data_IF_477172067121
#
_entry.id   IF_477172067121
#
_cell.length_a   1.000
_cell.length_b   1.000
_cell.length_c   1.000
_cell.angle_alpha   90.00
_cell.angle_beta   90.00
_cell.angle_gamma   90.00
#
_symmetry.space_group_name_H-M   'P 1'
#
loop_
_entity.id
_entity.type
_entity.pdbx_description
1 polymer ?
#
# COMPACT_ATOMS: atom_id res chain seq x y z
N UNK A 1 37.93 -67.17 -10.34
CA UNK A 1 36.63 -66.90 -10.54
C UNK A 1 36.00 -66.02 -10.07
N UNK A 2 35.33 -64.79 -10.84
CA UNK A 2 35.37 -63.34 -10.72
C UNK A 2 33.76 -63.26 -9.53
N UNK A 3 33.94 -62.81 -8.44
CA UNK A 3 32.77 -62.58 -7.62
C UNK A 3 31.59 -61.76 -8.70
N UNK A 4 30.89 -62.08 -9.35
CA UNK A 4 30.08 -61.23 -9.97
C UNK A 4 29.41 -60.20 -8.84
N UNK A 5 29.92 -58.82 -8.78
CA UNK A 5 29.20 -58.00 -7.64
C UNK A 5 28.31 -57.55 -7.62
N UNK A 6 27.23 -58.06 -6.70
CA UNK A 6 25.58 -58.28 -6.59
C UNK A 6 25.02 -57.03 -6.88
N UNK A 7 24.85 -56.30 -7.92
CA UNK A 7 24.60 -54.86 -7.62
C UNK A 7 23.12 -54.65 -7.44
N UNK A 8 22.27 -55.22 -7.11
CA UNK A 8 20.92 -55.43 -6.29
C UNK A 8 20.90 -56.60 -5.21
N UNK A 9 20.31 -55.84 -4.11
CA UNK A 9 19.89 -56.62 -2.93
C UNK A 9 18.36 -56.76 -2.86
N UNK A 10 17.46 -57.48 -2.51
CA UNK A 10 16.09 -57.70 -1.81
C UNK A 10 16.11 -57.25 -0.09
N UNK A 11 15.88 -56.90 -0.03
CA UNK A 11 16.03 -56.72 1.49
C UNK A 11 14.74 -56.66 2.49
N UNK A 12 13.58 -56.81 1.77
CA UNK A 12 11.97 -57.04 1.95
C UNK A 12 11.78 -57.91 0.99
N UNK A 13 11.03 -59.11 0.64
CA UNK A 13 10.49 -59.32 -0.14
C UNK A 13 9.38 -58.73 -0.62
N UNK A 14 9.03 -58.74 -2.14
CA UNK A 14 7.97 -57.81 -2.47
C UNK A 14 7.65 -56.14 -2.27
N UNK A 15 8.52 -55.87 -1.06
CA UNK A 15 8.42 -54.31 -0.37
C UNK A 15 9.99 -53.49 -0.32
N UNK A 16 10.88 -54.29 -0.18
CA UNK A 16 12.12 -53.61 -0.48
C UNK A 16 13.01 -53.87 -1.03
N UNK A 17 13.65 -53.25 -2.01
CA UNK A 17 15.25 -53.24 -3.03
C UNK A 17 15.74 -52.37 -2.91
N UNK A 18 17.40 -52.84 -2.67
CA UNK A 18 18.68 -52.08 -2.78
C UNK A 18 19.15 -52.48 -3.99
N UNK A 19 19.61 -51.42 -4.74
CA UNK A 19 20.68 -51.41 -5.88
C UNK A 19 21.19 -50.11 -6.07
N UNK A 20 22.55 -50.72 -6.96
CA UNK A 20 23.24 -49.62 -7.59
C UNK A 20 23.10 -49.11 -9.31
N UNK A 21 23.15 -47.96 -9.70
CA UNK A 21 22.34 -47.67 -11.13
C UNK A 21 24.52 -47.82 -11.48
N UNK A 22 24.06 -48.34 -12.84
CA UNK A 22 24.99 -48.01 -13.47
C UNK A 22 26.06 -46.52 -13.61
N UNK A 23 27.17 -46.67 -13.08
CA UNK A 23 28.25 -45.43 -13.41
C UNK A 23 27.95 -44.71 -11.92
N UNK A 24 27.24 -45.15 -10.62
CA UNK A 24 27.11 -44.39 -9.45
C UNK A 24 27.61 -45.63 -8.33
N UNK A 25 28.43 -45.20 -7.18
CA UNK A 25 28.67 -45.65 -6.20
C UNK A 25 28.07 -45.35 -4.98
N UNK A 26 26.39 -44.51 -4.86
CA UNK A 26 25.89 -44.06 -4.48
C UNK A 26 23.94 -45.04 -4.32
N UNK A 27 24.49 -45.80 -3.32
CA UNK A 27 23.30 -46.90 -3.34
C UNK A 27 21.48 -46.22 -3.58
N UNK A 28 20.32 -47.39 -3.97
CA UNK A 28 19.64 -46.66 -4.67
C UNK A 28 18.38 -47.53 -3.60
N UNK A 29 17.45 -47.15 -3.37
CA UNK A 29 16.23 -48.42 -3.01
C UNK A 29 15.27 -48.03 -3.30
N UNK A 30 14.80 -48.73 -3.99
CA UNK A 30 12.49 -49.20 -4.18
C UNK A 30 11.67 -49.57 -3.00
N UNK A 31 10.94 -48.72 -2.46
CA UNK A 31 9.85 -49.52 -1.62
C UNK A 31 8.52 -49.37 -2.16
N UNK A 32 8.08 -50.41 -1.74
CA UNK A 32 6.10 -50.46 -1.97
C UNK A 32 5.55 -49.81 -1.11
N UNK A 33 4.63 -49.16 -1.48
CA UNK A 33 3.69 -48.38 -0.35
C UNK A 33 2.39 -48.14 -1.15
N UNK A 34 0.99 -48.85 -0.52
CA UNK A 34 -0.49 -49.12 -1.51
C UNK A 34 0.05 -49.61 -3.32
N UNK A 35 0.79 -50.57 -2.95
CA UNK A 35 0.53 -50.98 -4.09
C UNK A 35 1.85 -50.63 -5.09
N UNK A 36 2.63 -48.94 -4.96
CA UNK A 36 3.26 -48.07 -5.67
C UNK A 36 4.74 -48.41 -5.73
N UNK A 37 5.58 -48.54 -6.27
CA UNK A 37 7.22 -48.45 -6.27
C UNK A 37 7.39 -46.89 -6.30
N UNK A 38 8.22 -46.80 -4.99
CA UNK A 38 8.46 -45.18 -4.90
C UNK A 38 9.98 -45.67 -5.25
N UNK A 39 11.05 -44.40 -5.20
CA UNK A 39 12.40 -44.85 -5.71
C UNK A 39 13.08 -43.64 -4.85
N UNK A 40 14.11 -43.35 -3.64
CA UNK A 40 14.77 -43.11 -3.40
C UNK A 40 16.34 -43.00 -3.33
N UNK A 41 17.35 -42.30 -3.02
CA UNK A 41 18.57 -42.27 -2.49
C UNK A 41 18.49 -42.49 -1.33
N UNK A 42 19.88 -43.36 -0.87
CA UNK A 42 19.89 -44.10 0.71
C UNK A 42 21.14 -42.83 0.94
N UNK A 43 21.80 -42.32 -0.15
CA UNK A 43 22.69 -41.29 0.37
C UNK A 43 23.82 -42.00 0.33
N UNK A 44 24.54 -43.03 0.86
CA UNK A 44 25.42 -44.03 1.23
C UNK A 44 25.96 -44.62 0.24
N UNK A 45 27.55 -44.81 0.09
CA UNK A 45 28.36 -45.51 -0.43
C UNK A 45 28.74 -47.02 -0.18
N UNK A 46 28.63 -47.28 1.33
CA UNK A 46 28.34 -48.74 2.01
C UNK A 46 27.46 -49.44 1.92
N UNK A 47 27.45 -50.77 1.38
CA UNK A 47 26.37 -51.82 1.75
C UNK A 47 25.50 -51.90 2.82
N UNK A 48 25.70 -51.73 4.42
CA UNK A 48 25.43 -52.10 5.40
C UNK A 48 24.75 -50.93 6.19
N UNK A 49 25.27 -49.49 5.70
CA UNK A 49 24.87 -48.27 5.74
C UNK A 49 24.00 -48.13 4.93
N UNK A 50 23.35 -48.11 3.86
CA UNK A 50 22.43 -48.16 3.08
C UNK A 50 21.43 -49.37 2.93
N UNK A 51 21.57 -50.76 3.74
CA UNK A 51 20.55 -51.23 4.53
C UNK A 51 19.61 -50.50 5.67
N UNK A 52 20.44 -50.30 6.21
CA UNK A 52 19.74 -49.75 7.50
C UNK A 52 19.09 -48.07 7.17
N UNK A 53 19.69 -47.31 6.16
CA UNK A 53 19.33 -45.98 5.33
C UNK A 53 17.91 -46.48 4.41
N UNK A 54 17.77 -47.78 4.05
CA UNK A 54 16.46 -47.97 3.48
C UNK A 54 15.77 -48.77 3.87
N UNK A 55 15.32 -49.59 5.20
CA UNK A 55 14.83 -49.43 6.36
C UNK A 55 14.47 -48.61 6.79
N UNK A 56 14.90 -47.27 6.85
CA UNK A 56 14.24 -46.38 7.60
C UNK A 56 13.46 -45.51 6.65
N UNK A 57 13.97 -45.59 5.18
CA UNK A 57 13.27 -45.08 4.10
C UNK A 57 11.65 -45.35 4.27
N UNK A 58 12.03 -46.47 4.40
CA UNK A 58 10.49 -47.44 4.08
C UNK A 58 9.24 -47.64 5.45
N UNK A 59 10.07 -47.13 6.43
CA UNK A 59 9.39 -47.19 7.76
C UNK A 59 8.74 -45.72 7.70
N UNK A 60 9.13 -44.85 7.24
CA UNK A 60 9.09 -43.66 7.17
C UNK A 60 7.40 -43.38 6.20
N UNK A 61 7.66 -43.57 5.23
CA UNK A 61 7.24 -43.71 3.98
C UNK A 61 5.77 -44.54 4.05
N UNK A 62 5.55 -45.46 5.35
CA UNK A 62 4.52 -46.78 6.25
C UNK A 62 4.07 -45.27 7.76
N UNK A 63 5.05 -44.58 7.74
CA UNK A 63 4.24 -43.77 9.32
C UNK A 63 3.91 -42.76 8.03
N UNK A 64 3.93 -41.82 7.67
CA UNK A 64 3.64 -41.29 6.43
C UNK A 64 2.30 -41.32 5.68
N UNK A 65 2.43 -42.52 5.60
CA UNK A 65 0.92 -43.35 5.03
C UNK A 65 -0.37 -43.54 6.01
N UNK A 66 0.09 -43.82 7.37
CA UNK A 66 -1.09 -44.28 8.30
C UNK A 66 -0.99 -42.68 8.56
N UNK A 67 -0.42 -41.69 8.68
CA UNK A 67 -0.65 -40.09 8.93
C UNK A 67 -1.91 -39.29 7.99
N UNK A 68 -2.29 -40.43 6.61
CA UNK A 68 -2.39 -39.77 5.55
C UNK A 68 -1.78 -38.67 4.53
N UNK A 69 -0.49 -38.77 4.91
CA UNK A 69 0.56 -38.38 4.22
C UNK A 69 0.97 -38.83 2.45
N UNK A 70 1.47 -38.26 1.71
CA UNK A 70 2.04 -38.44 0.88
C UNK A 70 3.50 -39.46 0.87
N UNK A 71 4.27 -40.62 1.06
CA UNK A 71 4.57 -41.71 0.93
C UNK A 71 6.12 -40.45 0.94
N UNK A 72 6.38 -40.08 -0.03
CA UNK A 72 7.82 -39.46 -0.10
C UNK A 72 7.51 -37.72 0.04
N UNK A 73 8.22 -36.89 0.86
CA UNK A 73 8.28 -35.84 0.62
C UNK A 73 9.10 -34.96 -1.10
N UNK A 74 8.74 -33.88 -0.97
CA UNK A 74 9.30 -33.37 -2.56
C UNK A 74 10.65 -32.14 -2.14
N UNK A 75 11.73 -32.28 -3.28
CA UNK A 75 12.12 -30.63 -2.88
C UNK A 75 11.34 -28.99 -2.87
N UNK A 76 11.68 -28.40 -2.29
CA UNK A 76 11.43 -27.58 -2.36
C UNK A 76 11.15 -26.70 -3.40
N UNK A 77 12.22 -26.98 -4.32
CA UNK A 77 11.91 -26.08 -5.61
C UNK A 77 10.76 -26.83 -6.78
N UNK A 78 9.94 -27.65 -6.23
CA UNK A 78 8.99 -28.49 -7.24
C UNK A 78 7.70 -28.23 -6.73
N UNK A 79 7.78 -28.16 -4.99
CA UNK A 79 6.28 -27.51 -4.36
C UNK A 79 6.26 -25.64 -5.06
N UNK A 80 7.54 -25.32 -4.18
CA UNK A 80 7.24 -23.70 -4.92
C UNK A 80 7.29 -23.70 -6.66
N UNK A 81 7.20 -24.76 -7.58
CA UNK A 81 6.69 -24.23 -9.12
C UNK A 81 5.59 -23.97 -9.32
N UNK A 82 5.44 -25.36 -7.91
CA UNK A 82 3.44 -26.08 -8.09
C UNK A 82 2.98 -24.56 -7.38
N UNK A 83 3.25 -24.35 -6.76
CA UNK A 83 2.24 -22.68 -5.90
C UNK A 83 2.66 -21.68 -6.87
N UNK A 84 3.55 -21.61 -7.45
CA UNK A 84 3.40 -20.27 -8.43
C UNK A 84 2.43 -20.57 -9.53
N UNK A 85 2.54 -22.18 -10.40
CA UNK A 85 1.75 -22.15 -11.30
C UNK A 85 -0.26 -21.68 -10.61
N UNK A 86 0.01 -22.42 -9.41
CA UNK A 86 -1.39 -22.06 -8.79
C UNK A 86 -1.92 -21.23 -8.62
N UNK A 87 -1.09 -20.15 -8.30
CA UNK A 87 -0.84 -18.75 -8.29
C UNK A 87 -1.06 -18.34 -9.45
N UNK A 88 -0.34 -18.08 -10.23
CA UNK A 88 -0.90 -17.70 -12.01
C UNK A 88 -2.02 -18.11 -12.54
N UNK A 89 -2.46 -19.56 -12.42
CA UNK A 89 -4.16 -19.45 -12.43
C UNK A 89 -4.64 -19.04 -12.39
N UNK A 90 -4.57 -18.68 -10.94
CA UNK A 90 -5.98 -17.88 -9.99
C UNK A 90 -5.98 -16.90 -10.49
N UNK A 91 -4.55 -15.96 -10.72
CA UNK A 91 -4.84 -14.30 -11.06
C UNK A 91 -5.01 -14.77 -12.97
N UNK A 92 -4.94 -15.46 -13.65
CA UNK A 92 -5.91 -15.54 -14.92
C UNK A 92 -7.01 -15.90 -14.65
N UNK A 93 -7.70 -16.80 -14.08
CA UNK A 93 -8.95 -17.01 -13.36
C UNK A 93 -9.50 -15.68 -13.19
N UNK A 94 -9.08 -14.78 -12.80
CA UNK A 94 -9.88 -13.15 -12.51
C UNK A 94 -9.98 -13.73 -10.76
N UNK A 95 -9.43 -14.99 -9.83
CA UNK A 95 -9.68 -15.34 -8.74
C UNK A 95 -8.69 -14.41 -7.26
N UNK A 96 -7.49 -14.50 -8.34
CA UNK A 96 -5.95 -14.22 -7.58
C UNK A 96 -5.91 -13.08 -7.08
N UNK A 97 -5.45 -12.61 -5.70
CA UNK A 97 -4.77 -11.24 -5.71
C UNK A 97 -3.93 -10.23 -6.19
N UNK A 98 -4.02 -9.72 -6.70
CA UNK A 98 -2.78 -8.70 -7.01
C UNK A 98 -1.33 -9.09 -6.50
N UNK A 99 -0.99 -9.05 -5.56
CA UNK A 99 -0.05 -9.33 -4.34
C UNK A 99 0.20 -11.10 -4.75
N UNK A 100 -0.40 -12.01 -5.32
CA UNK A 100 0.43 -13.01 -5.56
C UNK A 100 1.29 -12.92 -7.16
N UNK A 101 1.63 -11.78 -7.42
CA UNK A 101 2.60 -11.52 -9.14
C UNK A 101 4.00 -11.06 -7.92
N UNK A 102 3.91 -10.39 -7.00
CA UNK A 102 5.02 -10.25 -6.25
C UNK A 102 5.30 -11.17 -5.23
N UNK A 103 4.14 -12.35 -5.11
CA UNK A 103 4.85 -13.55 -4.45
C UNK A 103 5.66 -14.28 -5.69
N UNK A 104 5.21 -14.68 -6.69
CA UNK A 104 5.55 -15.52 -7.32
C UNK A 104 6.65 -14.94 -7.72
N UNK A 105 7.47 -13.66 -8.02
CA UNK A 105 8.57 -12.88 -8.17
C UNK A 105 9.85 -13.07 -7.00
N UNK A 106 9.15 -13.01 -5.74
CA UNK A 106 10.00 -13.71 -4.77
C UNK A 106 10.05 -15.04 -4.07
N UNK A 107 9.38 -15.84 -5.34
CA UNK A 107 9.59 -17.56 -4.74
C UNK A 107 10.50 -17.31 -5.81
N UNK A 108 11.08 -17.03 -6.80
CA UNK A 108 11.49 -17.51 -7.77
C UNK A 108 13.05 -16.99 -7.62
N UNK A 109 12.93 -15.42 -7.33
CA UNK A 109 13.92 -14.53 -7.42
C UNK A 109 14.97 -15.18 -5.99
N UNK A 110 14.61 -15.21 -4.94
CA UNK A 110 15.07 -15.64 -3.81
C UNK A 110 14.68 -16.69 -2.80
N UNK A 111 13.71 -17.47 -2.70
CA UNK A 111 12.99 -18.64 -2.15
C UNK A 111 13.68 -19.82 -2.84
N UNK A 112 13.47 -20.30 -4.15
CA UNK A 112 14.05 -21.50 -4.87
C UNK A 112 15.44 -21.54 -5.04
N UNK A 113 15.88 -19.88 -4.65
CA UNK A 113 17.36 -19.78 -4.96
C UNK A 113 18.39 -20.50 -3.94
N UNK A 114 17.93 -20.40 -2.74
CA UNK A 114 18.51 -20.97 -1.32
C UNK A 114 17.86 -22.50 -0.86
N UNK A 115 16.23 -22.24 -0.54
CA UNK A 115 15.79 -23.26 -0.43
C UNK A 115 15.68 -24.63 -1.11
N UNK A 116 15.84 -24.11 -3.18
CA UNK A 116 15.43 -24.97 -3.97
C UNK A 116 15.84 -27.04 -3.27
N UNK A 117 17.43 -27.29 -3.06
CA UNK A 117 17.42 -28.29 -2.89
C UNK A 117 17.32 -28.65 -1.66
N UNK A 118 16.50 -28.28 -0.57
CA UNK A 118 16.42 -28.69 0.51
C UNK A 118 14.94 -29.51 0.21
N UNK A 119 14.56 -30.69 0.98
CA UNK A 119 13.43 -31.24 0.83
C UNK A 119 12.21 -30.20 2.27
N UNK A 120 11.26 -30.15 1.61
CA UNK A 120 10.38 -29.20 2.04
C UNK A 120 9.89 -29.57 3.45
N UNK A 121 9.93 -30.33 4.22
CA UNK A 121 9.27 -30.97 5.64
C UNK A 121 10.78 -30.46 5.96
N UNK A 122 12.26 -30.38 5.54
CA UNK A 122 13.76 -30.39 6.25
C UNK A 122 13.40 -28.91 6.53
N UNK A 123 12.73 -27.78 6.22
CA UNK A 123 13.12 -26.71 6.64
C UNK A 123 12.54 -26.39 8.18
N UNK A 124 13.82 -26.21 8.73
CA UNK A 124 13.65 -25.90 10.14
C UNK A 124 14.06 -24.33 10.74
N UNK A 125 13.91 -24.04 11.52
CA UNK A 125 14.18 -22.34 12.38
C UNK A 125 15.69 -22.22 11.85
N UNK A 126 16.25 -22.91 11.93
CA UNK A 126 17.84 -22.61 11.65
C UNK A 126 18.00 -22.57 10.66
N UNK A 127 17.83 -23.31 9.32
CA UNK A 127 17.53 -23.12 8.39
C UNK A 127 16.83 -22.02 7.68
N UNK A 128 16.19 -21.21 8.31
CA UNK A 128 15.18 -19.75 8.08
C UNK A 128 16.08 -18.91 8.24
N UNK A 129 16.90 -18.86 9.60
CA UNK A 129 17.95 -17.93 10.15
C UNK A 129 19.37 -17.95 8.79
N UNK A 130 19.96 -19.32 8.11
CA UNK A 130 20.49 -19.66 7.43
C UNK A 130 20.23 -18.59 6.12
N UNK A 131 19.06 -18.74 5.78
CA UNK A 131 18.01 -17.44 5.03
C UNK A 131 18.05 -16.17 4.98
N UNK A 132 17.78 -15.77 5.84
CA UNK A 132 18.04 -14.60 6.79
C UNK A 132 19.54 -13.48 6.16
N UNK A 133 20.21 -14.58 6.73
CA UNK A 133 21.69 -14.11 6.59
C UNK A 133 22.31 -13.70 4.86
N UNK A 134 21.75 -15.35 4.20
CA UNK A 134 22.10 -15.06 2.71
C UNK A 134 20.76 -13.90 1.87
N UNK A 135 19.73 -13.79 2.67
CA UNK A 135 18.95 -12.97 1.77
C UNK A 135 19.85 -11.49 2.24
N UNK A 136 20.41 -10.77 3.15
CA UNK A 136 20.71 -10.10 3.18
C UNK A 136 22.06 -9.36 2.16
N UNK A 137 22.95 -10.68 2.21
CA UNK A 137 24.22 -10.69 1.44
C UNK A 137 23.40 -10.06 -0.29
N UNK A 138 22.77 -11.34 -0.48
CA UNK A 138 22.20 -11.38 -1.56
C UNK A 138 21.71 -9.72 -1.92
N UNK A 139 20.89 -9.07 -1.07
CA UNK A 139 20.67 -8.03 -1.33
C UNK A 139 21.05 -6.59 -1.42
N UNK A 140 22.34 -6.61 -0.56
CA UNK A 140 23.44 -5.89 -0.14
C UNK A 140 22.65 -4.78 0.70
N UNK A 141 21.79 -5.14 1.38
CA UNK A 141 20.74 -4.16 2.29
C UNK A 141 20.33 -4.90 3.60
N UNK A 142 20.23 -4.52 4.70
CA UNK A 142 19.35 -5.47 5.48
C UNK A 142 17.58 -4.86 4.88
N UNK A 143 16.98 -5.73 4.58
CA UNK A 143 15.86 -5.61 4.62
C UNK A 143 14.68 -4.89 5.49
N UNK A 144 13.41 -3.84 5.02
CA UNK A 144 12.97 -3.24 6.32
C UNK A 144 11.33 -4.61 6.48
N UNK A 145 11.20 -4.87 7.74
CA UNK A 145 9.86 -5.35 8.26
C UNK A 145 9.17 -6.04 6.94
N UNK A 146 8.77 -4.72 6.37
CA UNK A 146 7.50 -4.53 5.42
C UNK A 146 8.15 -5.59 4.00
N UNK A 147 9.09 -5.95 4.11
CA UNK A 147 9.94 -6.86 2.77
C UNK A 147 9.98 -7.92 3.68
N UNK A 148 10.30 -8.41 4.54
CA UNK A 148 10.27 -9.65 5.27
C UNK A 148 9.12 -10.25 5.30
N UNK A 149 7.93 -9.23 5.73
CA UNK A 149 6.79 -9.73 6.15
C UNK A 149 6.38 -10.47 4.54
N UNK A 150 6.20 -9.56 3.51
CA UNK A 150 6.19 -10.32 1.94
C UNK A 150 7.24 -11.26 1.52
N UNK A 151 7.90 -11.39 2.07
CA UNK A 151 8.91 -13.03 1.74
C UNK A 151 8.75 -13.95 2.29
N UNK A 152 7.90 -13.63 3.64
CA UNK A 152 7.25 -14.64 4.62
C UNK A 152 6.09 -15.00 4.42
N UNK A 153 5.19 -14.08 3.75
CA UNK A 153 4.16 -14.74 3.26
C UNK A 153 4.32 -15.20 1.84
N UNK A 154 4.98 -15.01 1.07
CA UNK A 154 5.33 -16.23 -0.24
C UNK A 154 6.09 -17.83 0.43
N UNK A 155 6.81 -17.70 1.10
CA UNK A 155 7.17 -19.06 1.73
C UNK A 155 6.15 -19.03 2.56
N UNK A 156 5.20 -19.11 2.97
CA UNK A 156 3.62 -19.75 3.52
C UNK A 156 2.86 -19.94 2.14
N UNK A 157 2.71 -19.23 1.15
CA UNK A 157 2.31 -19.49 -0.09
C UNK A 157 2.54 -21.13 -0.13
N UNK A 158 3.91 -21.85 -0.47
CA UNK A 158 5.07 -22.57 -0.77
C UNK A 158 4.56 -23.48 -0.04
N UNK A 159 5.04 -23.87 1.56
CA UNK A 159 4.18 -24.31 2.46
C UNK A 159 2.77 -24.95 2.84
N UNK A 160 1.73 -24.25 2.10
CA UNK A 160 0.42 -24.09 2.02
C UNK A 160 0.16 -25.05 0.95
N UNK A 161 1.36 -24.88 -0.08
CA UNK A 161 0.57 -26.37 -1.12
C UNK A 161 1.61 -27.48 -0.71
N UNK A 162 2.57 -27.50 0.10
CA UNK A 162 3.15 -28.82 0.63
C UNK A 162 1.87 -29.20 1.59
N UNK A 163 1.53 -28.68 2.19
CA UNK A 163 0.55 -29.36 2.94
C UNK A 163 -0.56 -29.35 2.09
N UNK A 164 -1.06 -28.86 1.72
CA UNK A 164 -2.24 -29.74 0.62
C UNK A 164 -2.28 -30.67 -0.21
N UNK A 165 -0.81 -30.92 -0.50
CA UNK A 165 -0.50 -32.01 -1.37
C UNK A 165 0.31 -33.64 0.26
N UNK A 166 0.41 -33.03 0.90
CA UNK A 166 0.29 -34.09 2.01
C UNK A 166 2.10 -34.17 1.80
N UNK A 167 2.83 -32.91 1.63
CA UNK A 167 4.52 -33.80 1.54
C UNK A 167 4.92 -33.07 2.62
N UNK A 168 4.45 -32.08 3.68
CA UNK A 168 4.41 -31.62 4.67
C UNK A 168 3.41 -31.36 5.89
N UNK A 169 3.42 -31.65 7.44
CA UNK A 169 2.57 -31.83 8.30
C UNK A 169 2.42 -30.14 8.95
N UNK A 170 1.43 -29.58 8.92
CA UNK A 170 1.03 -28.15 9.58
C UNK A 170 1.98 -28.28 10.66
N UNK A 171 1.90 -29.27 11.89
CA UNK A 171 2.83 -29.11 12.82
C UNK A 171 4.60 -28.77 12.82
N UNK A 172 5.29 -29.43 11.11
CA UNK A 172 6.24 -28.78 11.20
C UNK A 172 6.29 -27.78 10.27
N UNK A 173 5.69 -26.76 10.62
CA UNK A 173 5.93 -25.62 9.62
C UNK A 173 6.84 -24.55 10.42
N UNK A 174 7.62 -23.87 10.32
CA UNK A 174 8.52 -23.16 10.96
C UNK A 174 7.13 -21.66 10.95
N UNK A 175 7.53 -20.77 12.78
CA UNK A 175 6.56 -20.12 12.48
C UNK A 175 8.07 -18.64 12.29
N UNK A 176 6.80 -17.96 11.13
CA UNK A 176 7.83 -17.11 10.57
C UNK A 176 7.95 -15.85 11.32
N UNK A 177 8.94 -15.25 11.61
CA UNK A 177 8.82 -13.85 12.23
C UNK A 177 9.42 -12.85 11.50
N UNK A 178 8.54 -11.66 11.53
CA UNK A 178 9.30 -10.66 10.85
C UNK A 178 10.31 -9.92 11.16
N UNK A 179 11.54 -9.98 10.91
CA UNK A 179 12.51 -9.35 11.22
C UNK A 179 12.94 -7.78 10.67
N UNK A 180 13.44 -6.85 10.92
CA UNK A 180 14.06 -5.46 9.97
C UNK A 180 12.90 -4.22 10.82
N UNK A 181 13.76 -3.26 10.43
CA UNK A 181 13.08 -1.47 10.84
C UNK A 181 12.00 -1.69 10.66
N UNK A 182 10.88 -1.21 11.45
CA UNK A 182 9.39 -1.27 10.90
C UNK A 182 9.36 0.57 10.09
N UNK A 183 9.02 0.25 8.55
CA UNK A 183 8.99 1.22 7.92
C UNK A 183 8.05 2.57 8.38
N UNK A 184 8.97 3.85 8.69
CA UNK A 184 8.97 5.26 9.42
C UNK A 184 7.64 5.73 8.20
N UNK A 185 6.74 6.65 9.05
CA UNK A 185 5.87 7.41 8.44
C UNK A 185 7.02 8.90 7.39
N UNK A 186 5.85 8.71 6.51
CA UNK A 186 6.44 9.85 5.38
C UNK A 186 5.95 11.14 6.14
N UNK A 187 6.61 12.28 5.64
CA UNK A 187 6.14 13.53 6.29
C UNK A 187 5.06 13.47 5.40
N UNK A 188 4.42 14.72 6.17
CA UNK A 188 3.00 15.37 5.38
C UNK A 188 4.08 16.94 5.33
N UNK A 189 2.95 17.72 4.37
CA UNK A 189 3.79 19.24 4.21
C UNK A 189 2.92 19.87 5.54
N UNK A 190 3.90 20.75 6.22
CA UNK A 190 3.12 22.46 6.70
C UNK A 190 2.09 22.86 6.07
N UNK A 191 1.15 23.28 6.49
CA UNK A 191 0.14 24.63 6.06
C UNK A 191 0.93 25.75 5.18
N UNK A 192 1.76 25.98 5.48
CA UNK A 192 2.98 26.75 4.56
C UNK A 192 3.67 26.32 3.85
N UNK A 193 3.79 25.09 3.62
CA UNK A 193 5.02 24.21 2.77
C UNK A 193 3.96 24.08 1.86
N UNK A 194 2.28 23.71 2.21
CA UNK A 194 1.30 23.13 0.81
C UNK A 194 1.04 24.31 0.07
N UNK A 195 1.04 25.49 1.03
CA UNK A 195 0.91 26.83 0.08
C UNK A 195 1.67 27.32 -1.34
N UNK A 196 3.45 26.96 -0.49
CA UNK A 196 4.23 27.60 -0.77
C UNK A 196 4.22 26.25 -2.26
N UNK A 197 4.31 24.98 -2.09
CA UNK A 197 3.99 23.94 -3.34
C UNK A 197 2.87 24.17 -4.23
N UNK A 198 1.79 24.74 -3.74
CA UNK A 198 0.82 25.26 -4.82
C UNK A 198 1.18 26.53 -6.29
N UNK A 199 1.90 27.36 -4.75
CA UNK A 199 1.58 28.57 -5.62
C UNK A 199 3.47 28.70 -6.85
N UNK A 200 4.15 28.07 -6.80
CA UNK A 200 5.27 27.78 -7.39
C UNK A 200 4.95 26.54 -8.83
N UNK A 201 3.63 26.15 -8.77
CA UNK A 201 3.43 25.46 -10.21
C UNK A 201 3.73 26.48 -11.21
N UNK A 202 2.89 27.85 -11.31
CA UNK A 202 2.52 27.97 -12.54
C UNK A 202 3.92 28.62 -13.29
N UNK A 203 4.97 29.20 -12.26
CA UNK A 203 6.24 29.96 -12.54
C UNK A 203 6.97 28.90 -13.05
N UNK A 204 7.04 27.42 -12.33
CA UNK A 204 7.50 26.35 -12.81
C UNK A 204 7.44 25.36 -14.09
N UNK A 205 5.85 25.87 -14.25
CA UNK A 205 5.21 25.20 -16.03
C UNK A 205 6.34 26.05 -16.75
N UNK A 206 6.22 27.26 -16.74
CA UNK A 206 6.67 27.78 -17.65
C UNK A 206 8.56 28.37 -18.15
N UNK A 207 9.22 27.89 -16.93
CA UNK A 207 10.24 27.48 -17.02
C UNK A 207 10.46 26.07 -17.62
N UNK A 208 9.65 25.65 -18.17
CA UNK A 208 9.40 24.15 -18.64
C UNK A 208 10.00 23.78 -20.22
N UNK A 209 10.36 23.09 -20.82
CA UNK A 209 10.58 22.52 -22.02
C UNK A 209 9.83 22.70 -22.97
N UNK A 210 9.49 23.27 -24.44
CA UNK A 210 8.19 22.79 -24.91
C UNK A 210 7.10 21.85 -24.82
N UNK A 211 7.78 20.61 -24.58
CA UNK A 211 7.46 19.40 -24.49
C UNK A 211 7.37 18.62 -23.34
N UNK A 212 7.76 19.42 -21.71
CA UNK A 212 6.91 18.83 -21.04
C UNK A 212 6.22 19.84 -20.10
N UNK A 213 5.71 20.55 -21.15
CA UNK A 213 5.03 21.68 -20.40
C UNK A 213 3.40 21.34 -20.29
N UNK A 214 2.96 20.23 -21.06
CA UNK A 214 1.59 19.37 -21.01
C UNK A 214 1.42 18.79 -20.07
N UNK A 215 3.09 18.13 -19.44
CA UNK A 215 3.22 16.99 -17.91
C UNK A 215 2.96 17.94 -16.93
N UNK A 216 4.02 18.82 -16.77
CA UNK A 216 4.05 19.62 -15.53
C UNK A 216 2.67 20.13 -15.07
N UNK A 217 1.78 21.07 -16.44
CA UNK A 217 0.50 21.40 -15.89
C UNK A 217 -0.71 20.43 -15.75
N UNK A 218 -0.60 18.70 -15.83
CA UNK A 218 -1.20 17.77 -16.01
C UNK A 218 -0.64 17.47 -14.21
N UNK A 219 1.02 17.41 -13.64
CA UNK A 219 1.32 17.36 -12.40
C UNK A 219 1.06 18.27 -11.61
N UNK A 220 0.74 19.56 -11.70
CA UNK A 220 -0.10 20.42 -10.79
C UNK A 220 -1.88 19.97 -10.69
N UNK A 221 -2.32 19.73 -11.20
CA UNK A 221 -3.91 19.35 -11.86
C UNK A 221 -3.80 17.98 -10.61
N UNK A 222 -2.64 17.59 -10.85
CA UNK A 222 -2.73 15.60 -9.62
C UNK A 222 -2.44 16.45 -9.04
N UNK A 223 -1.50 17.18 -8.46
CA UNK A 223 -1.11 17.55 -7.15
C UNK A 223 -2.28 18.22 -6.69
N UNK A 224 -3.36 19.39 -7.05
CA UNK A 224 -4.09 19.61 -6.60
C UNK A 224 -5.51 18.79 -6.12
N UNK A 225 -5.68 17.76 -7.14
CA UNK A 225 -6.34 16.89 -6.74
C UNK A 225 -6.20 15.79 -5.52
N UNK A 226 -4.89 15.57 -5.43
CA UNK A 226 -4.63 14.81 -4.11
C UNK A 226 -4.41 15.63 -3.05
N UNK A 227 -3.94 16.65 -2.75
CA UNK A 227 -4.07 17.41 -1.57
C UNK A 227 -5.55 17.82 -1.19
N UNK A 228 -6.19 17.63 -2.22
CA UNK A 228 -7.68 18.23 -2.00
C UNK A 228 -8.65 17.26 -1.64
N UNK A 229 -8.64 15.83 -2.06
CA UNK A 229 -9.47 14.51 -1.76
C UNK A 229 -8.71 13.61 -0.86
N UNK A 230 -7.39 13.52 -0.37
CA UNK A 230 -6.62 12.49 -0.20
C UNK A 230 -6.89 11.36 -0.46
N UNK A 231 -6.98 11.16 -1.66
CA UNK A 231 -7.25 9.34 -2.39
C UNK A 231 -5.73 8.94 -2.68
N UNK A 232 -5.69 8.21 -2.85
CA UNK A 232 -4.30 7.19 -2.93
C UNK A 232 -3.37 7.70 -4.06
N UNK A 233 -2.28 7.94 -4.41
CA UNK A 233 -1.74 8.42 -5.87
C UNK A 233 -1.33 6.81 -6.15
N UNK A 234 -1.31 6.63 -7.33
CA UNK A 234 -0.87 5.82 -8.22
C UNK A 234 -2.44 5.19 -8.97
N UNK A 235 -2.31 3.84 -8.92
CA UNK A 235 -3.14 3.22 -9.54
C UNK A 235 -5.00 3.60 -9.22
N UNK A 236 -5.32 3.85 -7.61
CA UNK A 236 -6.65 4.27 -7.21
C UNK A 236 -6.90 6.12 -8.00
N UNK A 237 -6.27 6.85 -8.67
CA UNK A 237 -5.92 7.98 -9.18
C UNK A 237 -5.93 8.12 -10.39
N UNK A 238 -4.85 7.41 -10.92
CA UNK A 238 -4.47 6.74 -12.34
C UNK A 238 -5.63 6.58 -13.15
N UNK A 239 -6.32 5.03 -12.53
CA UNK A 239 -7.12 4.90 -13.40
C UNK A 239 -8.51 5.53 -13.64
N UNK A 240 -8.72 6.77 -12.94
CA UNK A 240 -9.75 7.37 -12.91
C UNK A 240 -10.22 7.64 -13.97
N UNK A 241 -11.37 7.61 -14.58
CA UNK A 241 -12.20 7.81 -15.81
C UNK A 241 -13.51 9.09 -15.84
N UNK A 242 -13.37 9.68 -16.44
CA UNK A 242 -14.30 10.82 -17.06
C UNK A 242 -16.03 10.43 -16.23
N UNK A 243 -16.40 9.64 -16.41
CA UNK A 243 -17.50 8.90 -16.23
C UNK A 243 -17.74 8.57 -14.33
N UNK A 244 -16.67 8.30 -13.96
CA UNK A 244 -16.94 8.45 -12.67
C UNK A 244 -16.90 9.55 -11.78
N UNK A 245 -17.01 10.89 -12.57
CA UNK A 245 -17.01 12.05 -11.70
C UNK A 245 -18.31 12.49 -11.82
N UNK A 246 -19.08 12.68 -10.65
CA UNK A 246 -20.66 13.60 -10.61
C UNK A 246 -20.33 15.12 -10.04
N UNK A 247 -20.88 16.34 -11.07
CA UNK A 247 -20.95 17.66 -10.11
C UNK A 247 -21.89 17.80 -9.71
N UNK A 248 -22.08 18.21 -7.70
CA UNK A 248 -23.65 18.65 -7.42
C UNK A 248 -23.19 19.80 -7.29
N UNK A 249 -24.09 20.53 -7.38
CA UNK A 249 -23.81 22.21 -6.66
C UNK A 249 -24.84 22.41 -5.53
N UNK A 250 -24.49 22.59 -4.66
CA UNK A 250 -25.00 22.72 -3.54
C UNK A 250 -25.43 24.70 -2.97
N UNK A 251 -26.76 25.09 -2.67
CA UNK A 251 -26.85 26.47 -2.12
C UNK A 251 -25.85 26.37 -1.17
N UNK A 252 -25.42 27.29 -0.76
CA UNK A 252 -24.62 28.54 0.42
C UNK A 252 -25.45 29.37 0.50
N UNK A 253 -26.24 29.53 1.45
CA UNK A 253 -26.19 30.86 2.27
C UNK A 253 -25.31 31.61 3.08
N UNK A 254 -24.54 32.32 2.49
CA UNK A 254 -23.63 33.71 3.10
C UNK A 254 -23.98 35.01 3.50
N UNK A 255 -24.30 34.96 4.95
CA UNK A 255 -24.78 36.20 5.21
C UNK A 255 -23.49 37.48 4.72
N UNK A 256 -23.91 38.72 3.64
CA UNK A 256 -23.27 39.33 3.21
C UNK A 256 -22.60 40.34 4.01
N UNK A 257 -22.94 40.70 5.78
CA UNK A 257 -22.73 42.05 6.40
C UNK A 257 -23.53 43.21 5.92
N UNK A 258 -24.39 42.67 5.17
CA UNK A 258 -24.87 44.36 4.74
C UNK A 258 -26.62 44.17 5.18
N UNK A 259 -26.99 44.95 6.08
CA UNK A 259 -28.01 44.98 6.39
C UNK A 259 -29.50 45.69 6.00
N UNK A 260 -30.03 45.32 5.11
CA UNK A 260 -31.31 45.73 4.20
C UNK A 260 -32.19 46.12 5.89
N UNK A 261 -33.11 47.47 5.85
CA UNK A 261 -34.25 48.02 6.55
C UNK A 261 -35.21 48.01 5.64
N UNK A 262 -35.94 47.12 6.29
CA UNK A 262 -37.44 46.88 5.68
C UNK A 262 -38.15 48.53 5.88
N UNK A 263 -38.52 49.30 4.61
CA UNK A 263 -39.14 50.48 5.07
C UNK A 263 -40.33 50.92 5.96
N UNK A 264 -41.15 49.70 5.93
CA UNK A 264 -42.35 49.54 6.09
C UNK A 264 -42.48 49.01 7.59
N UNK A 265 -41.76 48.54 7.80
CA UNK A 265 -42.16 48.01 9.57
C UNK A 265 -40.38 47.74 10.13
N UNK A 266 -39.50 48.77 9.55
CA UNK A 266 -38.81 48.85 10.29
C UNK A 266 -37.29 48.23 10.57
N UNK A 267 -37.47 46.78 10.56
CA UNK A 267 -37.10 45.62 11.19
C UNK A 267 -35.45 45.60 9.85
N UNK A 268 -34.45 45.41 11.19
CA UNK A 268 -33.34 44.93 10.19
C UNK A 268 -32.76 43.32 9.72
N UNK A 269 -33.24 43.27 8.49
CA UNK A 269 -32.80 42.32 8.11
C UNK A 269 -31.33 41.89 7.24
N UNK A 270 -30.82 41.04 8.00
CA UNK A 270 -29.42 40.83 7.24
C UNK A 270 -29.54 40.15 5.86
N UNK A 271 -29.10 40.47 5.14
CA UNK A 271 -28.73 40.24 3.45
C UNK A 271 -27.91 38.57 3.43
N UNK A 272 -28.87 37.77 2.78
CA UNK A 272 -28.34 36.84 2.57
C UNK A 272 -27.93 36.42 1.09
N UNK A 273 -26.81 36.03 0.88
CA UNK A 273 -26.42 35.74 -0.70
C UNK A 273 -26.45 34.50 -0.58
N UNK A 274 -26.94 33.75 -1.58
CA UNK A 274 -27.03 32.41 -1.95
C UNK A 274 -26.09 31.80 -3.31
N UNK A 275 -24.73 31.96 -2.58
CA UNK A 275 -23.72 31.59 -3.59
C UNK A 275 -24.21 29.50 -3.58
N UNK A 276 -23.51 29.43 -4.51
CA UNK A 276 -23.84 27.72 -5.44
C UNK A 276 -22.15 27.23 -5.15
N UNK A 277 -22.37 26.57 -4.27
CA UNK A 277 -21.00 25.21 -4.13
C UNK A 277 -20.74 24.57 -4.66
N UNK A 278 -19.96 23.99 -5.41
CA UNK A 278 -19.73 23.09 -6.48
C UNK A 278 -19.13 21.83 -5.84
N UNK A 279 -19.31 20.69 -5.78
CA UNK A 279 -18.63 19.62 -5.26
C UNK A 279 -18.74 18.45 -6.14
N UNK A 280 -17.07 17.78 -6.77
CA UNK A 280 -17.49 16.72 -7.61
C UNK A 280 -17.29 15.53 -6.52
N UNK A 281 -18.16 14.57 -6.92
CA UNK A 281 -18.38 13.36 -6.55
C UNK A 281 -17.48 12.31 -7.15
N UNK A 282 -16.46 11.71 -6.63
CA UNK A 282 -15.23 11.08 -7.20
C UNK A 282 -15.80 9.66 -7.02
N UNK A 283 -16.36 8.54 -8.04
CA UNK A 283 -16.31 7.35 -7.61
C UNK A 283 -15.43 6.35 -7.71
N UNK A 284 -14.88 6.08 -6.59
CA UNK A 284 -14.04 5.25 -6.75
C UNK A 284 -14.01 3.06 -6.76
N UNK A 285 -13.65 3.22 -8.13
CA UNK A 285 -13.89 1.82 -8.28
C UNK A 285 -12.86 0.54 -8.25
N UNK A 286 -11.93 1.43 -8.57
CA UNK A 286 -10.39 0.33 -7.90
C UNK A 286 -9.30 1.15 -7.13
N UNK A 287 -9.80 0.40 -6.15
CA UNK A 287 -9.34 0.95 -4.64
C UNK A 287 -8.87 -0.67 -3.70
N UNK A 288 -7.61 -0.08 -3.18
CA UNK A 288 -7.22 -0.82 -2.31
C UNK A 288 -8.15 -1.26 -1.33
N UNK A 289 -9.25 -0.88 -0.80
CA UNK A 289 -10.36 -1.30 0.26
C UNK A 289 -11.93 -1.45 -0.16
N UNK A 290 -11.95 -1.74 -1.80
CA UNK A 290 -13.09 -1.87 -2.95
C UNK A 290 -13.45 -0.23 -3.30
N UNK A 291 -14.63 -0.38 -3.53
CA UNK A 291 -15.42 0.61 -3.70
C UNK A 291 -15.82 2.00 -3.47
N UNK A 292 -15.87 3.03 -3.28
CA UNK A 292 -16.31 4.38 -2.58
C UNK A 292 -16.68 5.67 -3.23
N UNK A 293 -17.36 6.78 -2.48
CA UNK A 293 -17.29 7.97 -3.21
C UNK A 293 -16.50 8.60 -2.34
N UNK A 294 -15.33 9.40 -3.39
CA UNK A 294 -14.35 10.42 -2.78
C UNK A 294 -15.37 11.97 -2.93
N UNK A 295 -14.75 12.73 -2.13
CA UNK A 295 -15.70 13.75 -2.10
C UNK A 295 -13.82 14.90 -2.96
N UNK A 296 -14.12 15.53 -4.14
CA UNK A 296 -13.33 16.79 -4.19
C UNK A 296 -14.56 18.03 -4.24
N UNK A 297 -13.76 18.97 -3.61
CA UNK A 297 -14.00 20.82 -3.23
C UNK A 297 -13.12 21.20 -4.39
N UNK A 298 -14.07 22.59 -4.49
CA UNK A 298 -13.55 23.76 -5.86
C UNK A 298 -12.20 23.49 -6.37
N UNK A 299 -10.79 23.21 -5.70
CA UNK A 299 -9.54 23.09 -5.81
C UNK A 299 -9.45 21.77 -7.40
N UNK A 300 -10.75 20.81 -6.97
CA UNK A 300 -10.87 19.46 -7.67
C UNK A 300 -11.21 19.90 -9.13
N UNK A 301 -12.33 20.48 -8.99
CA UNK A 301 -13.40 21.11 -10.04
C UNK A 301 -12.62 21.61 -10.66
N UNK A 302 -11.65 22.62 -10.15
CA UNK A 302 -11.09 23.87 -11.33
C UNK A 302 -9.71 22.88 -11.80
N UNK A 303 -9.22 22.20 -11.11
CA UNK A 303 -8.34 21.35 -11.66
C UNK A 303 -8.84 20.45 -12.98
N UNK A 304 -9.68 19.56 -12.94
CA UNK A 304 -10.87 18.84 -13.53
C UNK A 304 -11.03 19.59 -15.20
N UNK A 305 -11.72 21.22 -14.76
CA UNK A 305 -12.04 21.58 -15.89
C UNK A 305 -10.47 22.03 -16.68
N UNK A 306 -9.54 22.09 -16.08
CA UNK A 306 -8.09 22.66 -17.14
C UNK A 306 -7.58 21.78 -17.48
N UNK A 307 -8.04 20.47 -17.17
CA UNK A 307 -7.50 19.06 -17.52
C UNK A 307 -8.68 19.32 -19.33
N UNK A 308 -9.78 19.60 -18.71
CA UNK A 308 -10.95 19.78 -19.80
C UNK A 308 -10.54 20.24 -21.18
N UNK A 309 -10.39 21.90 -20.78
CA UNK A 309 -9.93 22.57 -21.36
C UNK A 309 -8.37 22.60 -22.36
N UNK A 310 -7.62 21.96 -21.78
CA UNK A 310 -6.34 21.44 -22.71
C UNK A 310 -6.34 20.17 -23.40
N UNK A 311 -7.08 19.49 -22.97
CA UNK A 311 -7.42 17.99 -23.85
C UNK A 311 -8.20 18.44 -25.07
N UNK A 312 -9.47 18.71 -24.80
CA UNK A 312 -10.53 18.54 -25.67
C UNK A 312 -11.21 20.07 -26.25
N UNK A 313 -10.34 20.96 -25.65
CA UNK A 313 -11.50 22.38 -25.85
C UNK A 313 -12.71 22.26 -25.53
N UNK A 314 -13.18 21.86 -24.26
CA UNK A 314 -14.84 21.54 -23.66
C UNK A 314 -14.72 21.80 -22.26
N UNK A 315 -16.26 21.85 -22.15
CA UNK A 315 -16.69 22.33 -20.86
C UNK A 315 -16.52 21.02 -19.90
N UNK A 316 -16.52 21.08 -19.01
CA UNK A 316 -16.37 19.66 -17.73
C UNK A 316 -17.52 19.09 -17.90
N UNK A 317 -18.39 19.23 -18.72
CA UNK A 317 -19.99 18.70 -18.64
C UNK A 317 -20.19 17.75 -20.06
N UNK A 318 -19.74 18.49 -21.17
CA UNK A 318 -19.71 17.83 -22.25
C UNK A 318 -18.72 16.70 -22.26
N UNK A 319 -17.31 16.69 -21.76
CA UNK A 319 -16.41 15.78 -21.44
C UNK A 319 -16.65 14.63 -20.54
N UNK A 320 -17.49 14.72 -19.37
CA UNK A 320 -17.91 13.47 -18.84
C UNK A 320 -18.74 12.97 -19.54
N UNK A 321 -20.07 13.36 -20.02
CA UNK A 321 -20.84 13.23 -21.30
C UNK A 321 -20.46 12.38 -22.54
N UNK A 322 -19.18 12.65 -23.03
CA UNK A 322 -18.95 12.50 -24.48
C UNK A 322 -17.67 11.24 -24.22
N UNK A 323 -16.68 11.52 -23.34
CA UNK A 323 -15.69 10.73 -22.82
C UNK A 323 -15.52 10.09 -21.71
N UNK A 324 -16.59 9.35 -21.28
CA UNK A 324 -16.52 8.58 -20.09
C UNK A 324 -16.09 7.77 -19.90
N UNK A 325 -15.39 7.01 -20.86
CA UNK A 325 -14.14 5.88 -20.70
C UNK A 325 -13.16 6.27 -21.01
N UNK A 326 -12.43 7.65 -21.25
CA UNK A 326 -11.19 8.45 -21.32
C UNK A 326 -10.74 8.41 -19.55
N UNK A 327 -9.13 8.38 -19.61
CA UNK A 327 -8.39 8.54 -18.78
C UNK A 327 -8.49 9.90 -18.51
N UNK A 328 -8.84 10.62 -16.95
CA UNK A 328 -8.84 12.08 -16.42
C UNK A 328 -7.36 12.43 -16.56
N UNK A 329 -6.07 11.18 -16.15
CA UNK A 329 -4.64 11.71 -16.33
C UNK A 329 -4.05 11.46 -17.34
N UNK A 330 -4.68 12.39 -18.37
CA UNK A 330 -4.05 11.97 -19.99
C UNK A 330 -3.35 13.33 -20.35
N UNK A 331 -2.43 13.24 -21.00
CA UNK A 331 -1.84 14.36 -21.92
C UNK A 331 -1.30 14.42 -23.32
N UNK A 332 -1.85 15.84 -23.85
CA UNK A 332 -1.17 14.95 -25.10
C UNK A 332 0.15 15.48 -25.58
N UNK A 333 0.65 14.40 -26.16
CA UNK A 333 2.15 13.90 -26.44
C UNK A 333 2.42 14.67 -27.64
N UNK A 334 3.35 15.92 -27.47
CA UNK A 334 3.81 16.38 -28.48
C UNK A 334 4.67 15.52 -29.95
N UNK A 335 4.26 15.13 -30.88
CA UNK A 335 5.30 14.84 -31.99
C UNK A 335 6.43 15.20 -31.94
N UNK A 336 7.39 14.00 -31.93
CA UNK A 336 9.34 14.43 -31.51
C UNK A 336 9.36 14.62 -33.29
N UNK A 337 10.38 14.96 -33.78
CA UNK A 337 10.72 15.41 -35.19
C UNK A 337 11.25 14.27 -35.87
N UNK A 338 11.37 13.12 -35.65
CA UNK A 338 11.31 11.75 -36.29
C UNK A 338 10.23 11.49 -36.67
N UNK A 339 8.79 11.89 -36.22
CA UNK A 339 7.66 11.49 -36.78
C UNK A 339 6.92 12.01 -37.46
N UNK A 340 7.69 13.15 -38.12
CA UNK A 340 6.93 14.55 -38.83
C UNK A 340 6.21 14.32 -40.11
N UNK A 341 6.54 13.00 -40.78
CA UNK A 341 6.15 12.49 -42.01
C UNK A 341 4.55 12.13 -42.05
N UNK A 342 4.09 11.81 -40.53
CA UNK A 342 2.80 11.28 -40.60
C UNK A 342 1.76 12.23 -39.97
N UNK A 343 1.05 12.81 -40.51
CA UNK A 343 0.00 13.37 -40.10
C UNK A 343 -1.01 12.78 -38.99
N UNK A 344 -0.39 12.54 -37.60
CA UNK A 344 -0.86 12.47 -36.65
C UNK A 344 -1.74 13.16 -35.71
N UNK A 345 -3.03 13.09 -35.58
CA UNK A 345 -4.02 14.11 -34.45
C UNK A 345 -3.13 13.91 -33.48
N UNK A 346 -2.89 14.38 -32.39
CA UNK A 346 -2.18 14.46 -30.85
C UNK A 346 -2.70 13.35 -30.27
N UNK A 347 -2.51 12.55 -29.89
CA UNK A 347 -2.87 11.51 -28.97
C UNK A 347 -2.67 12.10 -27.53
N UNK A 348 -3.89 11.44 -26.84
CA UNK A 348 -3.98 11.95 -25.27
C UNK A 348 -2.99 10.22 -24.77
N UNK A 349 -2.02 10.58 -23.95
CA UNK A 349 -1.38 9.55 -23.47
C UNK A 349 -1.17 9.56 -21.72
N UNK A 350 -1.44 8.55 -20.70
CA UNK A 350 -1.42 8.65 -19.95
C UNK A 350 0.10 8.24 -19.25
N UNK A 351 0.61 9.15 -18.41
CA UNK A 351 1.81 9.29 -17.99
C UNK A 351 1.83 8.15 -17.09
N UNK A 352 3.36 7.43 -17.28
CA UNK A 352 3.73 6.23 -16.43
C UNK A 352 3.86 6.03 -15.05
N UNK A 353 4.04 7.20 -15.01
CA UNK A 353 4.40 7.82 -13.03
C UNK A 353 4.94 9.58 -13.13
N UNK A 354 4.02 9.75 -12.25
CA UNK A 354 4.58 11.34 -11.65
C UNK A 354 5.82 11.36 -10.91
N UNK A 355 6.23 10.44 -10.27
CA UNK A 355 7.25 10.50 -9.29
C UNK A 355 8.07 11.16 -9.47
N UNK A 356 9.35 10.75 -10.50
CA UNK A 356 10.40 11.53 -11.12
C UNK A 356 9.80 12.74 -11.29
N UNK A 357 9.08 13.23 -11.71
CA UNK A 357 9.26 14.86 -12.04
C UNK A 357 8.53 15.59 -10.84
N UNK A 358 7.64 15.01 -9.95
CA UNK A 358 7.04 15.29 -8.65
C UNK A 358 8.31 15.80 -7.56
N UNK A 359 9.33 14.72 -7.80
CA UNK A 359 10.67 14.77 -7.04
C UNK A 359 11.51 15.60 -7.30
N UNK A 360 11.61 16.08 -8.88
CA UNK A 360 12.33 17.58 -9.71
C UNK A 360 11.81 18.82 -9.28
N UNK A 361 10.35 18.64 -9.26
CA UNK A 361 10.02 19.85 -9.06
C UNK A 361 10.19 20.04 -7.25
N UNK A 362 9.86 18.90 -6.34
CA UNK A 362 10.10 19.15 -4.71
C UNK A 362 11.61 19.72 -4.51
N UNK A 363 12.33 19.23 -5.24
CA UNK A 363 14.44 19.43 -5.42
C UNK A 363 14.55 21.18 -5.33
N UNK A 364 13.75 21.45 -7.07
CA UNK A 364 13.64 22.90 -7.89
C UNK A 364 13.26 24.13 -6.13
N UNK A 365 12.62 23.54 -5.73
CA UNK A 365 11.58 24.18 -4.29
C UNK A 365 12.29 24.21 -3.10
N UNK A 366 13.20 23.39 -2.67
CA UNK A 366 13.92 22.62 -1.60
C UNK A 366 13.00 22.20 -0.41
N UNK A 367 11.45 21.34 -1.15
CA UNK A 367 10.45 21.20 -0.38
C UNK A 367 10.67 19.20 -0.50
N UNK A 368 11.70 18.63 -1.12
CA UNK A 368 11.79 17.19 -1.15
C UNK A 368 11.83 16.61 0.01
N UNK A 369 12.92 17.86 1.17
CA UNK A 369 12.98 16.71 2.52
C UNK A 369 12.51 17.64 3.49
N UNK A 370 12.12 16.42 4.35
CA UNK A 370 11.07 17.43 5.95
C UNK A 370 12.31 17.80 6.76
N UNK A 371 12.46 19.52 6.93
CA UNK A 371 13.08 20.28 7.72
C UNK A 371 13.34 19.32 9.05
N UNK A 372 11.76 19.33 9.51
CA UNK A 372 11.78 18.45 11.10
C UNK A 372 12.49 16.95 11.26
N UNK A 373 11.90 16.16 10.34
CA UNK A 373 12.26 14.57 10.18
C UNK A 373 13.48 14.62 9.52
N UNK A 374 14.36 15.08 8.45
CA UNK A 374 14.97 14.88 7.68
C UNK A 374 14.39 13.91 6.64
N UNK A 375 13.81 13.56 6.29
CA UNK A 375 12.87 12.40 5.71
C UNK A 375 12.43 13.02 3.81
N UNK A 376 12.62 12.09 3.09
CA UNK A 376 11.99 12.58 1.65
C UNK A 376 10.55 12.38 1.86
N UNK A 377 9.98 13.49 1.20
CA UNK A 377 8.71 13.36 1.01
C UNK A 377 8.51 12.82 -0.92
N UNK A 378 7.25 12.32 -0.92
CA UNK A 378 6.64 11.55 -2.31
C UNK A 378 5.44 12.15 -2.17
N UNK A 379 4.88 11.36 -3.34
CA UNK A 379 3.43 12.30 -3.69
C UNK A 379 2.14 11.71 -2.48
N UNK A 380 2.57 10.10 -1.89
CA UNK A 380 1.95 9.80 -0.99
C UNK A 380 1.52 10.81 0.20
N UNK A 381 3.27 11.50 0.60
CA UNK A 381 2.72 12.70 1.43
C UNK A 381 1.69 13.90 1.45
N UNK A 382 1.35 13.61 -0.05
CA UNK A 382 0.19 14.44 0.06
C UNK A 382 -1.25 14.48 0.86
N UNK A 383 -1.38 13.06 0.75
CA UNK A 383 -2.26 12.03 1.42
C UNK A 383 -2.17 12.42 2.82
N UNK A 384 -0.90 12.25 3.08
CA UNK A 384 -0.80 12.58 4.58
C UNK A 384 -0.77 14.26 4.91
N UNK A 385 -0.39 14.99 4.09
CA UNK A 385 -1.30 16.86 4.72
C UNK A 385 -2.19 16.50 4.60
N UNK A 386 -3.05 16.04 3.58
CA UNK A 386 -4.63 16.19 3.22
C UNK A 386 -5.20 15.61 4.75
N UNK A 387 -4.94 14.31 4.86
CA UNK A 387 -5.54 14.06 6.50
C UNK A 387 -4.52 14.77 7.62
N UNK A 388 -3.76 15.39 7.67
CA UNK A 388 -3.38 16.45 8.77
C UNK A 388 -4.25 17.51 9.15
N UNK A 389 -4.38 18.26 7.52
CA UNK A 389 -5.60 19.56 7.81
C UNK A 389 -6.66 19.07 8.10
N UNK A 390 -7.57 18.24 7.49
CA UNK A 390 -8.72 17.42 7.75
C UNK A 390 -9.02 17.40 9.30
N UNK A 391 -8.24 16.96 10.07
CA UNK A 391 -8.42 16.38 11.12
C UNK A 391 -7.80 17.63 12.42
N UNK A 392 -7.22 18.64 11.86
CA UNK A 392 -6.08 19.38 13.07
C UNK A 392 -7.18 20.54 12.92
N UNK A 393 -7.36 21.36 11.29
CA UNK A 393 -7.88 22.15 10.90
C UNK A 393 -9.44 22.19 10.55
N UNK A 394 -10.00 21.32 9.37
CA UNK A 394 -10.96 21.35 9.70
C UNK A 394 -12.12 20.17 10.50
N UNK A 395 -11.17 19.88 11.33
CA UNK A 395 -12.08 19.14 12.64
C UNK A 395 -12.57 18.07 12.11
N UNK A 396 -13.00 17.44 10.93
CA UNK A 396 -13.17 16.38 10.38
C UNK A 396 -13.39 15.19 11.32
N UNK A 397 -14.29 14.53 11.21
CA UNK A 397 -14.60 12.96 12.20
C UNK A 397 -13.50 12.21 11.73
N UNK A 398 -13.18 11.12 12.83
CA UNK A 398 -12.10 10.14 11.95
C UNK A 398 -12.58 8.81 11.04
N UNK A 399 -14.01 8.89 11.63
CA UNK A 399 -15.08 8.04 10.49
C UNK A 399 -15.06 8.22 9.35
N UNK A 400 -15.77 9.69 9.31
CA UNK A 400 -15.65 10.59 8.22
C UNK A 400 -14.47 10.43 7.22
N UNK A 401 -13.18 10.94 7.77
CA UNK A 401 -11.85 10.62 6.99
C UNK A 401 -11.56 9.55 6.59
N UNK A 402 -11.96 8.29 7.54
CA UNK A 402 -11.75 7.14 7.13
C UNK A 402 -12.52 6.48 5.63
N UNK A 403 -13.64 7.18 5.40
CA UNK A 403 -14.44 6.68 4.61
C UNK A 403 -13.70 7.21 3.36
N UNK A 404 -13.38 8.60 3.70
CA UNK A 404 -13.67 9.77 2.11
C UNK A 404 -11.86 9.20 2.13
N UNK A 405 -10.97 8.62 2.62
CA UNK A 405 -9.72 8.27 2.49
C UNK A 405 -9.46 6.79 1.90
N UNK A 406 -10.69 6.18 2.22
CA UNK A 406 -10.73 4.69 2.06
C UNK A 406 -9.24 4.07 2.75
N UNK A 407 -9.63 4.34 3.92
CA UNK A 407 -8.67 3.82 4.86
C UNK A 407 -9.75 3.02 6.42
N UNK A 408 -8.83 2.44 7.27
CA UNK A 408 -9.48 1.88 8.60
C UNK A 408 -9.03 2.83 9.66
N UNK A 409 -10.34 3.09 10.21
CA UNK A 409 -10.04 4.30 11.66
C UNK A 409 -8.71 3.83 12.39
N UNK A 410 -8.31 2.74 12.60
CA UNK A 410 -7.22 2.14 13.40
C UNK A 410 -5.62 2.71 12.12
N UNK A 411 -6.08 2.88 11.28
CA UNK A 411 -4.98 2.84 10.16
C UNK A 411 -4.79 4.71 10.51
N UNK A 412 -6.01 5.01 11.22
CA UNK A 412 -5.92 6.92 10.77
C UNK A 412 -5.23 7.07 12.12
N UNK A 413 -6.14 6.44 12.64
CA UNK A 413 -5.02 6.67 14.40
C UNK A 413 -4.11 6.18 14.75
N UNK A 414 -3.42 5.08 14.30
CA UNK A 414 -1.99 4.70 13.91
C UNK A 414 -0.68 6.01 13.63
N UNK A 415 -1.65 6.62 12.43
CA UNK A 415 -0.97 7.80 11.66
C UNK A 415 -1.06 8.61 12.00
N UNK A 416 -2.09 9.26 13.09
CA UNK A 416 -2.48 10.66 12.72
C UNK A 416 -2.98 11.54 14.07
N UNK A 417 -3.11 10.33 15.35
CA UNK A 417 -3.11 10.18 16.90
C UNK A 417 -1.89 10.92 17.64
N UNK A 418 -0.71 11.45 17.03
CA UNK A 418 -0.71 12.82 17.80
C UNK A 418 -0.84 14.04 17.54
N UNK A 419 -2.62 14.33 17.91
CA UNK A 419 -3.18 14.90 18.28
C UNK A 419 -3.11 15.23 19.95
N UNK A 420 -1.82 16.04 19.63
CA UNK A 420 -1.25 16.48 20.96
C UNK A 420 -2.58 16.98 21.90
N UNK A 421 -2.55 16.10 23.62
CA UNK A 421 -3.63 16.78 24.06
C UNK A 421 -3.69 18.45 24.23
N UNK A 422 -2.79 18.51 24.39
CA UNK A 422 -2.21 20.59 24.33
C UNK A 422 -2.54 21.42 23.28
N UNK A 423 -3.12 20.15 21.78
CA UNK A 423 -3.69 21.07 20.50
C UNK A 423 -4.92 20.69 20.83
N UNK A 424 -5.46 19.81 21.41
CA UNK A 424 -6.95 19.69 21.52
C UNK A 424 -7.41 20.39 23.69
N UNK A 425 -6.79 21.13 23.91
CA UNK A 425 -6.85 21.62 25.00
C UNK A 425 -8.54 22.53 24.99
N UNK A 426 -8.39 23.21 24.03
CA UNK A 426 -10.07 23.94 23.72
C UNK A 426 -11.19 22.49 23.64
N UNK A 427 -11.15 21.89 22.96
CA UNK A 427 -11.83 20.18 23.32
C UNK A 427 -12.37 20.16 24.70
N UNK A 428 -11.06 19.92 25.05
CA UNK A 428 -10.72 18.91 26.54
C UNK A 428 -11.33 19.72 27.77
N UNK A 429 -10.91 21.14 27.40
CA UNK A 429 -11.63 21.80 28.57
C UNK A 429 -13.11 22.19 28.57
N UNK A 430 -14.16 21.46 27.63
CA UNK A 430 -15.42 21.33 28.03
C UNK A 430 -16.16 22.41 27.92
N UNK A 431 -15.94 23.58 27.33
CA UNK A 431 -16.83 24.95 27.95
C UNK A 431 -17.84 24.63 28.22
N UNK A 432 -18.72 23.89 26.73
CA UNK A 432 -20.37 23.86 27.11
C UNK A 432 -20.78 23.18 27.79
N UNK A 433 -20.57 21.89 28.00
CA UNK A 433 -20.58 20.85 29.27
C UNK A 433 -20.01 21.99 31.00
N UNK A 434 -19.12 22.27 30.77
CA UNK A 434 -19.05 23.64 31.83
C UNK A 434 -19.98 24.36 32.32
N UNK A 435 -20.32 25.31 31.00
CA UNK A 435 -21.36 25.90 31.66
C UNK A 435 -22.89 25.57 31.56
N UNK A 436 -23.11 24.34 30.99
CA UNK A 436 -24.16 23.84 31.16
C UNK A 436 -24.43 23.05 33.14
N UNK A 437 -23.89 22.40 33.37
CA UNK A 437 -22.97 21.87 34.79
C UNK A 437 -23.09 23.33 35.80
N UNK A 438 -22.56 24.55 35.69
CA UNK A 438 -21.99 25.86 36.52
C UNK A 438 -23.86 26.39 36.41
N UNK A 439 -24.67 26.83 35.00
CA UNK A 439 -25.94 26.72 35.19
C UNK A 439 -27.13 25.98 35.94
N UNK A 440 -26.46 24.66 36.56
CA UNK A 440 -27.59 23.77 37.14
C UNK A 440 -27.16 23.92 38.62
N UNK A 441 -26.62 25.00 38.90
CA UNK A 441 -25.75 25.05 40.57
C UNK A 441 -25.19 24.78 41.36
N UNK A 442 -23.61 23.66 40.62
CA UNK A 442 -22.83 23.63 40.94
C UNK A 442 -22.23 23.94 41.04
N UNK A 443 -21.88 25.58 41.63
CA UNK A 443 -20.80 26.05 41.60
C UNK A 443 -20.01 25.62 43.23
N UNK A 444 -18.79 25.35 43.42
CA UNK A 444 -18.20 25.29 44.35
C UNK A 444 -17.36 26.60 44.62
N UNK A 445 -17.98 27.66 44.97
CA UNK A 445 -17.09 28.77 45.25
C UNK A 445 -15.79 28.65 45.82
N UNK A 446 -15.26 27.55 46.49
CA UNK A 446 -13.81 27.59 46.98
C UNK A 446 -13.07 27.84 46.23
N UNK A 447 -12.85 27.53 44.37
CA UNK A 447 -12.16 27.74 43.98
C UNK A 447 -11.86 29.02 43.31
N UNK A 448 -12.36 30.47 43.73
CA UNK A 448 -12.54 31.43 43.03
C UNK A 448 -11.00 32.18 43.39
N UNK A 449 -10.14 31.94 43.78
CA UNK A 449 -8.40 32.33 43.66
C UNK A 449 -7.86 32.25 42.29
N UNK A 450 -8.02 31.70 41.13
CA UNK A 450 -7.85 31.68 40.01
C UNK A 450 -7.69 32.91 39.52
N UNK A 451 -8.96 33.62 39.38
CA UNK A 451 -9.67 34.81 38.74
C UNK A 451 -8.30 36.23 38.37
N UNK A 452 -7.67 36.52 39.74
CA UNK A 452 -6.59 37.20 40.08
C UNK A 452 -5.19 37.09 39.03
N UNK A 453 -5.26 35.90 38.85
CA UNK A 453 -3.77 35.20 38.36
C UNK A 453 -4.16 35.28 36.70
N UNK A 454 -5.01 35.14 36.17
CA UNK A 454 -5.30 35.16 35.27
C UNK A 454 -5.99 36.48 34.57
N UNK A 455 -6.35 37.51 35.38
CA UNK A 455 -6.43 38.89 35.31
C UNK A 455 -4.31 39.68 35.37
N UNK A 456 -3.93 39.35 35.93
CA UNK A 456 -2.78 39.57 36.09
C UNK A 456 -1.63 39.08 34.35
N UNK A 457 -2.06 37.53 34.13
CA UNK A 457 -1.17 37.06 33.28
C UNK A 457 -1.86 38.00 31.88
N UNK A 458 -2.84 38.36 31.37
CA UNK A 458 -3.35 39.25 30.26
C UNK A 458 -3.06 40.25 30.34
N UNK A 459 -3.02 41.42 31.33
CA UNK A 459 -2.27 42.42 31.66
C UNK A 459 -0.68 42.30 31.25
N UNK A 460 0.11 41.02 31.79
CA UNK A 460 1.42 41.22 31.45
C UNK A 460 1.53 40.86 29.59
N UNK A 461 0.43 40.60 28.63
CA UNK A 461 0.57 39.88 27.36
C UNK A 461 0.08 41.15 26.78
N UNK A 462 -0.67 41.51 27.24
CA UNK A 462 -1.23 43.17 26.68
C UNK A 462 -0.33 44.32 26.89
N UNK A 463 0.94 44.28 27.92
CA UNK A 463 2.01 45.20 27.63
C UNK A 463 3.16 44.71 27.25
N UNK A 464 3.34 43.16 26.51
CA UNK A 464 4.69 42.68 25.62
C UNK A 464 3.89 43.16 24.05
N UNK A 465 2.71 43.90 23.89
CA UNK A 465 2.74 44.04 22.31
C UNK A 465 3.11 45.63 22.07
N UNK A 466 2.93 46.43 22.72
CA UNK A 466 3.24 47.74 22.72
C UNK A 466 4.31 48.48 23.49
N UNK A 467 5.41 47.16 22.82
CA UNK A 467 7.10 48.31 22.76
C UNK A 467 8.02 47.56 21.50
#
# INVERSE_FOLDING_TARGET
MTEKNVTTHILVPHSLVLFLRPRSSVWQCRYQVDGKWQRESTKQYELDKARAAAHDLLVEANVRKKLKAAPITRAFKDIAKQATMRMAKQLEDGDGKVMSKEYITIIEKYLIKFFGKYKVDAITHPLIEEFEKWRIEKMGITPKRSTTLNHNAALNRVFDEAIYRGYMFEINRPKLVAVGKKSERRPAFSLEEARALRANFDSWILKGKADSIELRSLLRDYVTILLDTGMRPGTEAAELTWGQIEIKYYPVATKTGEIDRDVDTGEEQEHVSINANSTAIIKIQKGKTGERDCIGRNPTIRALREICRRNYDKSLDEVIKQHAHEKILAYKELVTKRQKNAVRKPTLVPPTSFSKLFDTYLTEHNLLIDAVTGKRRVLYSLRHTYATIALQIDKVEIHILALQMGTSVGMIEQHYSHLDAVKAVHQLRGEQSRQLIEAAGAIDKRYDWDENKSKAAMKKTSKKKTK
#
